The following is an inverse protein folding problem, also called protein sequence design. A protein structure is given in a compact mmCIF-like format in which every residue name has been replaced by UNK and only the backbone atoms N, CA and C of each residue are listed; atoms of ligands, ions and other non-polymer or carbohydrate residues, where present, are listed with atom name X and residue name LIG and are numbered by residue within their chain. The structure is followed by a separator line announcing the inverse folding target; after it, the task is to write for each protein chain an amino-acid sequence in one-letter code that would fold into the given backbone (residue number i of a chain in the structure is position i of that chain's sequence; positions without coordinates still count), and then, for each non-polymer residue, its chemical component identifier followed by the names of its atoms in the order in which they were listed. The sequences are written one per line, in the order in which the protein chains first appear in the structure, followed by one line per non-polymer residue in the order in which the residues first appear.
data_IF_388442736844
#
_entry.id   IF_388442736844
#
_cell.length_a   1.000
_cell.length_b   1.000
_cell.length_c   1.000
_cell.angle_alpha   90.00
_cell.angle_beta   90.00
_cell.angle_gamma   90.00
#
_symmetry.space_group_name_H-M   'P 1'
#
loop_
_entity.id
_entity.type
_entity.pdbx_description
1 polymer ?
#
# COMPACT_ATOMS: atom_id res chain seq x y z
N UNK A 1 -18.64 44.61 5.99
CA UNK A 1 -17.02 44.47 6.01
C UNK A 1 -16.65 44.18 7.03
N UNK A 2 -16.11 42.79 7.49
CA UNK A 2 -15.40 42.37 8.46
C UNK A 2 -14.64 41.23 8.05
N UNK A 3 -13.47 40.93 8.95
CA UNK A 3 -13.42 39.55 9.14
C UNK A 3 -12.73 38.41 8.24
N UNK A 4 -11.54 38.83 7.26
CA UNK A 4 -10.99 37.58 6.99
C UNK A 4 -9.45 37.96 6.37
N UNK A 5 -8.69 37.14 7.43
CA UNK A 5 -6.78 37.23 6.87
C UNK A 5 -6.45 37.35 7.78
N UNK A 6 -5.70 36.10 8.88
CA UNK A 6 -4.44 36.23 9.51
C UNK A 6 -4.11 34.65 9.63
N UNK A 7 -4.88 34.06 8.66
CA UNK A 7 -4.59 32.31 8.83
C UNK A 7 -3.44 31.98 7.31
N UNK A 8 -3.05 32.68 6.69
CA UNK A 8 -2.88 32.81 5.46
C UNK A 8 -1.11 33.06 5.43
N UNK A 9 -0.27 33.44 7.13
CA UNK A 9 0.90 34.39 6.37
C UNK A 9 1.91 33.48 7.05
N UNK A 10 1.78 32.26 7.76
CA UNK A 10 3.01 31.64 8.08
C UNK A 10 2.67 30.07 7.05
N UNK A 11 3.38 30.49 5.86
CA UNK A 11 3.66 29.03 4.80
C UNK A 11 4.25 29.56 3.55
N UNK A 12 5.79 29.63 4.18
CA UNK A 12 6.67 29.69 3.40
C UNK A 12 8.63 29.31 4.55
N UNK A 13 8.89 28.34 3.23
CA UNK A 13 10.35 27.86 3.88
C UNK A 13 10.06 26.58 5.11
N UNK A 14 9.44 25.51 4.36
CA UNK A 14 10.13 24.12 4.77
C UNK A 14 10.44 23.53 3.63
N UNK A 15 11.95 23.15 2.95
CA UNK A 15 11.95 23.14 1.57
C UNK A 15 11.20 21.83 1.31
N UNK A 16 10.47 22.00 0.85
CA UNK A 16 9.38 20.43 -0.01
C UNK A 16 9.93 20.30 -1.38
N UNK A 17 11.14 19.33 -1.44
CA UNK A 17 11.68 18.81 -2.24
C UNK A 17 10.76 18.03 -3.48
N UNK A 18 9.61 17.58 -4.39
CA UNK A 18 8.77 16.68 -4.85
C UNK A 18 9.63 15.98 -5.43
N UNK A 19 9.86 14.80 -6.11
CA UNK A 19 9.81 14.00 -6.40
C UNK A 19 11.11 12.78 -6.19
N UNK A 20 10.65 11.41 -6.21
CA UNK A 20 11.57 10.22 -5.48
C UNK A 20 12.94 11.07 -4.54
N UNK A 21 12.37 11.02 -3.48
CA UNK A 21 13.63 11.77 -2.42
C UNK A 21 14.20 10.32 -2.04
N UNK A 22 15.43 10.21 -2.55
CA UNK A 22 16.45 9.16 -1.91
C UNK A 22 17.14 10.46 -0.57
N UNK A 23 17.30 10.03 0.75
CA UNK A 23 17.91 10.53 1.45
C UNK A 23 19.31 10.02 1.32
N UNK A 24 20.10 11.04 2.35
CA UNK A 24 21.53 10.97 2.33
C UNK A 24 22.18 9.35 2.13
N UNK A 25 21.51 8.31 2.67
CA UNK A 25 22.24 6.87 2.54
C UNK A 25 21.37 6.15 1.72
N UNK A 26 20.98 7.14 0.75
CA UNK A 26 20.16 6.21 -0.58
C UNK A 26 19.11 5.21 -0.63
N UNK A 27 18.48 5.41 0.27
CA UNK A 27 16.92 4.74 0.35
C UNK A 27 15.48 5.36 0.13
N UNK A 28 14.92 4.85 -0.43
CA UNK A 28 13.57 5.62 -1.48
C UNK A 28 12.74 5.70 -0.33
N UNK A 29 12.23 7.07 -0.13
CA UNK A 29 11.46 6.97 1.13
C UNK A 29 10.17 8.04 0.21
N UNK A 30 8.67 7.66 0.94
CA UNK A 30 7.81 8.76 0.11
C UNK A 30 7.90 10.11 0.26
N UNK A 31 8.23 10.30 1.58
CA UNK A 31 8.26 11.59 1.84
C UNK A 31 10.01 12.08 3.16
N UNK A 32 10.41 13.37 3.31
CA UNK A 32 11.68 13.27 3.71
C UNK A 32 10.98 14.49 4.25
N UNK A 33 11.55 14.86 5.33
CA UNK A 33 11.57 16.05 6.14
C UNK A 33 13.25 16.43 6.96
N UNK A 34 13.18 17.55 7.36
CA UNK A 34 14.31 18.07 7.63
C UNK A 34 13.63 19.26 9.28
N UNK A 35 13.90 18.64 10.24
CA UNK A 35 13.61 19.56 11.28
C UNK A 35 14.50 20.39 11.71
N UNK A 36 14.54 22.02 11.73
CA UNK A 36 15.39 22.96 11.60
C UNK A 36 15.45 23.92 13.55
N UNK A 37 14.45 23.40 13.73
CA UNK A 37 14.20 24.17 14.96
C UNK A 37 12.98 23.37 15.95
N UNK A 38 13.01 23.51 17.21
CA UNK A 38 12.42 22.84 18.43
C UNK A 38 11.06 23.11 17.82
N UNK A 39 10.19 24.23 18.09
CA UNK A 39 8.97 24.44 17.28
C UNK A 39 8.62 23.51 16.17
N UNK A 40 9.23 23.13 15.39
CA UNK A 40 8.82 22.60 14.20
C UNK A 40 8.46 20.67 14.37
N UNK A 41 9.06 20.68 15.47
CA UNK A 41 9.27 19.18 15.70
C UNK A 41 7.84 18.64 15.46
N UNK A 42 6.92 19.02 16.22
CA UNK A 42 5.58 18.64 16.40
C UNK A 42 4.75 18.61 15.04
N UNK A 43 4.86 19.92 14.11
CA UNK A 43 4.22 20.38 12.93
C UNK A 43 5.12 19.36 11.73
N UNK A 44 6.17 18.98 12.20
CA UNK A 44 7.15 18.23 11.39
C UNK A 44 6.76 16.90 11.00
N UNK A 45 6.48 15.69 12.22
CA UNK A 45 5.97 14.54 13.01
C UNK A 45 4.39 14.73 12.24
N UNK A 46 3.30 15.50 12.55
CA UNK A 46 2.35 15.49 12.34
C UNK A 46 1.94 15.56 10.70
N UNK A 47 3.07 16.03 9.92
CA UNK A 47 2.74 16.07 8.49
C UNK A 47 2.81 14.63 8.16
N UNK A 48 3.49 13.51 8.67
CA UNK A 48 3.31 12.09 8.47
C UNK A 48 2.10 11.29 8.13
N UNK A 49 0.99 12.52 8.90
CA UNK A 49 -0.29 11.84 7.97
C UNK A 49 -0.81 11.79 6.94
N UNK A 50 0.18 13.08 5.86
CA UNK A 50 0.07 12.63 4.57
C UNK A 50 0.57 11.52 4.12
N UNK A 51 1.62 10.14 4.66
CA UNK A 51 2.05 9.20 4.81
C UNK A 51 1.17 8.43 5.51
N UNK A 52 -0.21 8.50 5.55
CA UNK A 52 -1.45 7.82 6.03
C UNK A 52 -2.29 7.85 4.60
N UNK A 53 -2.28 9.26 4.61
CA UNK A 53 -3.00 9.39 3.10
C UNK A 53 -2.84 8.51 1.86
N UNK A 54 -3.88 8.00 0.45
CA UNK A 54 -3.57 7.33 -0.50
C UNK A 54 -3.24 6.13 -0.11
N UNK A 55 -1.87 6.32 -0.64
CA UNK A 55 -1.60 4.73 -0.59
C UNK A 55 -0.24 5.00 0.68
N UNK A 56 -0.13 4.51 2.00
CA UNK A 56 0.72 4.53 2.90
C UNK A 56 1.96 3.71 2.56
N UNK A 57 3.16 4.59 2.77
CA UNK A 57 4.84 4.68 2.65
C UNK A 57 5.53 4.98 3.33
N UNK A 58 6.74 5.21 3.75
CA UNK A 58 7.81 5.53 4.61
C UNK A 58 7.68 6.83 4.58
N UNK A 59 8.10 7.57 5.82
CA UNK A 59 8.57 8.80 6.11
C UNK A 59 9.80 8.50 6.63
N UNK A 60 10.75 9.59 6.75
CA UNK A 60 12.06 9.97 6.88
C UNK A 60 11.99 11.01 7.67
N UNK A 61 12.24 11.58 9.23
CA UNK A 61 12.75 12.53 9.88
C UNK A 61 13.78 12.35 10.29
N UNK A 62 14.75 13.28 9.63
CA UNK A 62 16.15 14.07 9.90
C UNK A 62 15.75 14.72 11.41
N UNK A 63 16.07 14.42 12.37
CA UNK A 63 16.61 15.45 13.42
C UNK A 63 17.93 16.30 13.83
N UNK A 64 18.40 16.87 12.89
CA UNK A 64 19.95 17.57 13.74
C UNK A 64 20.22 17.48 15.24
N UNK A 65 21.35 17.35 15.28
CA UNK A 65 22.03 17.11 16.73
C UNK A 65 21.54 18.31 17.75
N UNK A 66 21.28 19.21 17.09
CA UNK A 66 21.06 20.53 18.26
C UNK A 66 19.70 21.08 18.36
N UNK A 67 18.93 20.22 17.35
CA UNK A 67 17.81 20.15 17.97
C UNK A 67 17.00 19.16 19.58
N UNK A 68 17.58 18.20 19.76
CA UNK A 68 17.68 16.63 20.29
C UNK A 68 17.80 17.66 21.46
N UNK A 69 19.58 17.85 21.90
CA UNK A 69 19.95 18.18 23.11
C UNK A 69 19.28 19.85 23.75
N UNK A 70 19.05 19.96 25.18
CA UNK A 70 19.05 21.20 26.26
C UNK A 70 19.56 22.30 25.33
N UNK A 71 19.01 23.49 25.53
CA UNK A 71 19.60 24.60 25.20
C UNK A 71 21.35 24.94 25.68
N UNK A 72 21.34 24.53 27.03
CA UNK A 72 22.59 24.39 27.59
C UNK A 72 24.07 23.49 26.88
N UNK A 73 23.48 22.83 26.75
CA UNK A 73 24.47 21.58 25.77
C UNK A 73 24.86 22.14 24.04
N UNK A 74 23.98 22.46 24.01
CA UNK A 74 24.13 23.21 22.12
C UNK A 74 24.86 24.52 22.61
N UNK A 75 24.75 24.98 23.45
CA UNK A 75 25.41 26.34 23.68
C UNK A 75 26.64 26.16 24.02
N UNK A 76 27.10 25.41 24.99
CA UNK A 76 28.85 24.72 25.46
C UNK A 76 28.98 24.17 24.09
N UNK A 77 28.38 23.67 23.02
CA UNK A 77 28.92 22.98 21.90
C UNK A 77 29.40 23.84 20.84
N UNK A 78 28.49 24.90 20.56
CA UNK A 78 29.18 26.17 19.53
C UNK A 78 30.24 27.05 19.87
N UNK A 79 30.63 26.91 21.14
CA UNK A 79 32.18 26.91 20.83
C UNK A 79 32.07 28.43 21.04
N UNK A 80 31.67 29.61 21.80
CA UNK A 80 31.80 31.23 21.47
C UNK A 80 32.98 31.33 21.69
N UNK A 81 33.43 32.39 20.94
CA UNK A 81 34.63 33.25 20.67
C UNK A 81 35.11 34.32 22.54
N UNK A 82 36.04 34.19 22.72
CA UNK A 82 36.65 35.47 23.75
C UNK A 82 35.32 36.60 23.31
N UNK A 83 34.95 37.11 24.53
CA UNK A 83 34.46 38.66 24.56
C UNK A 83 35.44 39.73 24.45
N UNK A 84 36.44 39.41 24.57
CA UNK A 84 37.72 40.17 23.93
C UNK A 84 38.21 40.11 22.63
N UNK A 85 37.36 39.52 21.75
CA UNK A 85 37.98 39.68 20.76
C UNK A 85 37.84 40.83 19.99
N UNK A 86 37.77 40.73 18.62
CA UNK A 86 38.05 41.41 17.06
C UNK A 86 36.09 41.17 17.18
N UNK A 87 36.58 43.05 16.57
CA UNK A 87 34.72 42.68 15.98
C UNK A 87 34.23 42.04 14.89
N UNK A 88 35.03 41.04 14.10
CA UNK A 88 34.91 40.14 13.94
C UNK A 88 34.57 38.72 14.42
N UNK A 89 34.89 38.68 15.73
CA UNK A 89 34.47 37.44 16.80
C UNK A 89 33.10 37.79 17.76
N UNK A 90 33.42 39.35 17.32
CA UNK A 90 32.06 39.74 18.10
C UNK A 90 30.35 39.42 17.03
N UNK A 91 30.50 39.82 16.01
CA UNK A 91 29.83 39.40 14.76
C UNK A 91 29.73 37.84 14.56
N UNK A 92 30.48 37.13 14.88
CA UNK A 92 30.41 35.16 15.06
C UNK A 92 29.64 34.99 16.03
N UNK A 93 29.81 35.45 17.64
CA UNK A 93 29.30 35.32 18.48
C UNK A 93 27.42 35.96 18.47
N UNK A 94 27.29 36.97 18.06
CA UNK A 94 26.10 37.39 17.57
C UNK A 94 25.38 35.91 16.67
N UNK A 95 25.62 36.54 15.78
CA UNK A 95 25.03 35.05 14.72
C UNK A 95 25.35 33.61 15.57
N UNK A 96 26.32 33.38 15.97
CA UNK A 96 25.82 31.87 16.89
C UNK A 96 24.86 32.18 17.76
N UNK A 97 24.97 33.12 18.86
CA UNK A 97 24.08 33.57 19.82
C UNK A 97 22.11 33.22 18.74
N UNK A 98 22.39 34.09 18.10
CA UNK A 98 20.66 34.41 17.41
C UNK A 98 20.60 33.28 16.93
N UNK A 99 21.42 32.08 15.65
CA UNK A 99 21.08 30.97 15.54
C UNK A 99 20.31 30.06 16.53
N UNK A 100 21.05 29.49 17.72
CA UNK A 100 20.94 28.99 18.71
C UNK A 100 19.83 29.48 19.25
N UNK A 101 19.60 30.75 19.58
CA UNK A 101 18.18 31.21 19.94
C UNK A 101 16.95 31.07 19.27
N UNK A 102 17.30 30.76 17.81
CA UNK A 102 16.21 30.42 16.75
C UNK A 102 16.27 28.89 16.92
N UNK A 103 16.59 28.16 17.60
CA UNK A 103 16.41 26.64 16.99
C UNK A 103 15.71 26.76 18.47
N UNK A 104 15.87 27.37 19.61
CA UNK A 104 14.68 27.16 20.58
C UNK A 104 13.42 27.90 20.81
N UNK A 105 13.67 28.84 20.09
CA UNK A 105 12.37 30.26 20.16
C UNK A 105 11.05 29.32 19.71
N UNK A 106 10.02 29.66 21.12
CA UNK A 106 8.76 29.10 20.43
C UNK A 106 8.68 27.37 20.98
N UNK A 107 9.80 26.82 21.07
CA UNK A 107 9.91 25.32 21.26
C UNK A 107 9.03 24.47 22.46
N UNK A 108 8.84 25.65 23.22
CA UNK A 108 7.84 25.04 24.47
C UNK A 108 6.99 25.70 24.62
N UNK A 109 6.56 26.47 23.74
CA UNK A 109 5.06 27.16 24.14
C UNK A 109 3.83 25.93 23.65
N UNK A 110 2.90 25.44 24.84
CA UNK A 110 2.06 24.48 25.02
C UNK A 110 0.99 24.79 23.63
N UNK A 111 0.59 23.74 22.15
CA UNK A 111 -0.46 23.86 21.05
C UNK A 111 -0.41 22.84 21.22
N UNK A 112 -2.11 22.65 20.93
CA UNK A 112 -2.76 21.93 21.01
C UNK A 112 -3.14 21.16 19.57
N UNK A 113 -2.87 20.08 19.63
CA UNK A 113 -3.21 19.48 18.49
C UNK A 113 -4.01 18.17 18.19
N UNK A 114 -4.90 19.17 17.01
CA UNK A 114 -6.50 18.34 16.56
C UNK A 114 -5.92 16.64 15.98
N UNK A 115 -7.04 15.97 16.03
CA UNK A 115 -6.56 14.92 15.23
C UNK A 115 -6.31 15.04 13.74
N UNK A 116 -5.53 14.78 13.22
CA UNK A 116 -4.99 14.68 11.89
C UNK A 116 -6.14 14.06 10.71
N UNK A 117 -5.81 15.29 9.92
CA UNK A 117 -6.56 15.06 8.46
C UNK A 117 -6.04 13.59 7.78
N UNK A 118 -6.95 12.70 7.43
CA UNK A 118 -6.41 11.82 6.24
C UNK A 118 -7.47 11.49 5.54
N UNK A 119 -6.54 12.41 3.94
CA UNK A 119 -7.44 12.09 2.84
C UNK A 119 -7.21 11.21 2.42
N UNK A 120 -8.53 10.20 1.65
CA UNK A 120 -8.54 9.10 0.82
C UNK A 120 -9.88 9.35 0.45
N UNK A 121 -9.14 9.09 -1.49
CA UNK A 121 -10.15 9.33 -2.50
C UNK A 121 -11.23 8.08 -2.17
N UNK A 122 -12.12 8.59 -2.64
CA UNK A 122 -13.52 7.94 -3.04
C UNK A 122 -14.66 7.75 -4.33
N UNK A 123 -14.80 6.74 -4.96
CA UNK A 123 -15.19 6.36 -6.37
C UNK A 123 -16.67 7.40 -5.85
N UNK A 124 -17.04 7.90 -7.31
CA UNK A 124 -18.18 8.42 -7.21
C UNK A 124 -19.29 7.84 -6.96
N UNK A 125 -20.86 7.53 -7.06
CA UNK A 125 -21.67 6.99 -7.21
C UNK A 125 -22.07 6.69 -8.93
N UNK A 126 -21.62 7.09 -9.65
CA UNK A 126 -21.33 7.00 -11.26
C UNK A 126 -20.51 5.63 -11.26
N UNK A 127 -19.12 6.07 -10.92
CA UNK A 127 -18.18 4.78 -10.66
C UNK A 127 -18.68 3.41 -10.31
N UNK A 128 -19.36 3.92 -9.15
CA UNK A 128 -19.86 2.24 -8.56
C UNK A 128 -20.61 1.72 -9.72
N UNK A 129 -21.92 2.59 -9.90
CA UNK A 129 -22.83 2.03 -10.54
C UNK A 129 -22.57 1.56 -12.26
N UNK A 130 -21.44 2.19 -12.92
CA UNK A 130 -20.75 1.57 -14.29
C UNK A 130 -19.92 0.28 -13.53
N UNK A 131 -19.30 0.04 -12.40
CA UNK A 131 -18.66 -1.04 -12.16
C UNK A 131 -19.52 -2.33 -12.26
N UNK A 132 -21.01 -2.10 -11.16
CA UNK A 132 -21.92 -2.80 -10.90
C UNK A 132 -22.81 -3.25 -12.50
N UNK A 133 -22.89 -2.17 -13.34
CA UNK A 133 -23.59 -2.59 -14.96
C UNK A 133 -22.98 -3.49 -15.06
N UNK A 134 -21.31 -3.66 -15.10
CA UNK A 134 -20.22 -4.19 -16.30
C UNK A 134 -20.26 -5.84 -15.62
N UNK A 135 -20.16 -5.72 -13.97
CA UNK A 135 -20.04 -6.79 -13.42
C UNK A 135 -21.45 -7.82 -13.64
N UNK A 136 -22.67 -6.99 -13.78
CA UNK A 136 -24.01 -7.85 -13.70
C UNK A 136 -23.84 -9.05 -15.07
N UNK A 137 -23.83 -8.08 -16.21
CA UNK A 137 -23.38 -8.65 -17.37
C UNK A 137 -22.58 -9.73 -17.48
N UNK A 138 -21.36 -10.20 -16.42
CA UNK A 138 -20.75 -10.76 -16.72
C UNK A 138 -20.75 -12.55 -16.19
N UNK A 139 -19.63 -13.10 -17.45
CA UNK A 139 -20.26 -14.88 -17.46
C UNK A 139 -19.00 -15.08 -16.55
N UNK A 140 -17.82 -14.42 -16.83
CA UNK A 140 -16.62 -14.89 -16.58
C UNK A 140 -15.65 -13.73 -15.67
N UNK A 141 -16.82 -13.50 -14.56
CA UNK A 141 -16.04 -12.54 -13.77
C UNK A 141 -14.56 -12.95 -13.14
N UNK A 142 -13.85 -11.91 -12.57
CA UNK A 142 -12.32 -12.23 -12.02
C UNK A 142 -12.40 -11.23 -11.08
N UNK A 143 -11.88 -11.51 -9.83
CA UNK A 143 -11.04 -10.18 -8.69
C UNK A 143 -9.64 -10.72 -8.54
N UNK A 144 -8.80 -9.59 -8.81
CA UNK A 144 -7.19 -9.94 -8.44
C UNK A 144 -7.17 -8.59 -7.23
N UNK A 145 -6.74 -8.96 -5.97
CA UNK A 145 -6.77 -8.43 -4.61
C UNK A 145 -5.40 -8.10 -4.75
N UNK A 146 -5.27 -6.90 -4.64
CA UNK A 146 -3.58 -6.60 -3.72
C UNK A 146 -3.54 -5.91 -2.69
N UNK A 147 -2.64 -5.50 -2.09
CA UNK A 147 -2.23 -4.95 -0.58
C UNK A 147 -3.18 -4.10 -0.07
N UNK A 148 -3.23 -3.35 -0.97
CA UNK A 148 -4.19 -1.88 -0.45
C UNK A 148 -5.73 -2.40 -0.10
N UNK A 149 -6.26 -3.19 -0.42
CA UNK A 149 -7.63 -3.88 -0.27
C UNK A 149 -7.84 -3.98 1.43
N UNK A 150 -6.58 -4.12 2.26
CA UNK A 150 -6.52 -4.31 3.55
C UNK A 150 -6.32 -2.97 4.09
N UNK A 151 -6.14 -1.80 3.52
CA UNK A 151 -5.70 -0.52 3.91
C UNK A 151 -7.52 -0.21 4.75
N UNK A 152 -6.79 1.05 5.84
CA UNK A 152 -8.05 1.39 6.41
C UNK A 152 -8.36 2.40 5.57
N UNK A 153 -10.58 2.68 5.54
CA UNK A 153 -11.17 2.71 6.84
C UNK A 153 -11.97 1.37 6.51
N UNK A 154 -11.68 0.49 5.78
CA UNK A 154 -12.51 -0.74 5.39
C UNK A 154 -12.67 -2.06 6.16
N UNK A 155 -13.06 -2.78 7.24
CA UNK A 155 -12.17 -3.58 8.01
C UNK A 155 -12.43 -4.70 7.07
N UNK A 156 -11.04 -5.64 7.04
CA UNK A 156 -10.83 -6.72 6.46
C UNK A 156 -11.91 -7.81 6.56
N UNK A 157 -12.92 -7.93 7.27
CA UNK A 157 -13.97 -8.67 7.47
C UNK A 157 -15.20 -8.71 7.03
N UNK A 158 -15.24 -7.18 6.76
CA UNK A 158 -16.26 -6.61 5.99
C UNK A 158 -16.47 -6.75 4.29
N UNK A 159 -15.31 -6.38 4.16
CA UNK A 159 -14.34 -6.92 2.69
C UNK A 159 -14.78 -8.15 2.90
N UNK A 160 -14.08 -9.51 3.43
CA UNK A 160 -14.62 -10.34 3.01
C UNK A 160 -15.62 -10.68 3.12
N UNK A 161 -17.01 -10.35 3.68
CA UNK A 161 -18.29 -10.64 3.50
C UNK A 161 -19.14 -9.77 1.88
N UNK A 162 -18.52 -9.16 1.74
CA UNK A 162 -18.64 -8.34 0.69
C UNK A 162 -18.16 -9.27 -0.40
N UNK A 163 -17.10 -9.73 -0.51
CA UNK A 163 -16.68 -10.73 -1.37
C UNK A 163 -17.51 -12.03 -1.65
N UNK A 164 -17.43 -12.91 -0.46
CA UNK A 164 -18.54 -14.15 -0.31
C UNK A 164 -19.84 -13.79 -0.84
N UNK A 165 -20.73 -12.43 -0.61
CA UNK A 165 -21.89 -11.84 -0.98
C UNK A 165 -22.05 -11.85 -2.74
N UNK A 166 -20.76 -11.39 -3.33
CA UNK A 166 -20.66 -11.21 -4.75
C UNK A 166 -20.37 -12.68 -5.89
N UNK A 167 -19.54 -13.57 -4.52
CA UNK A 167 -19.75 -14.85 -5.21
C UNK A 167 -18.96 -14.64 -6.48
N UNK A 168 -17.64 -13.67 -6.74
CA UNK A 168 -16.88 -13.70 -7.89
C UNK A 168 -15.39 -14.50 -7.53
N UNK A 169 -14.94 -15.63 -8.03
CA UNK A 169 -13.45 -15.84 -8.36
C UNK A 169 -12.65 -14.70 -7.87
N UNK A 170 -11.90 -14.90 -6.74
CA UNK A 170 -10.71 -14.10 -6.20
C UNK A 170 -9.17 -14.71 -6.47
N UNK A 171 -8.47 -14.21 -6.72
CA UNK A 171 -7.06 -14.59 -6.57
C UNK A 171 -6.57 -13.46 -6.13
N UNK A 172 -5.55 -13.70 -4.51
CA UNK A 172 -5.46 -13.05 -3.27
C UNK A 172 -3.66 -12.83 -3.66
N UNK A 173 -3.03 -11.56 -3.82
CA UNK A 173 -1.87 -11.32 -3.83
C UNK A 173 -1.86 -10.74 -2.26
N UNK A 174 -0.32 -10.32 -1.98
CA UNK A 174 0.28 -9.38 -0.56
C UNK A 174 -0.70 -10.20 0.58
N UNK A 175 -0.80 -8.81 1.10
CA UNK A 175 -1.77 -8.89 2.46
C UNK A 175 -2.70 -9.37 2.23
N UNK A 176 -3.56 -9.25 1.23
CA UNK A 176 -5.03 -10.04 1.00
C UNK A 176 -4.82 -11.66 1.37
N UNK A 177 -3.93 -12.53 1.57
CA UNK A 177 -3.65 -13.57 1.38
C UNK A 177 -4.26 -13.89 2.68
N UNK A 178 -4.95 -15.17 3.05
CA UNK A 178 -5.56 -15.40 4.10
C UNK A 178 -7.63 -15.24 4.49
N UNK A 179 -7.43 -13.78 3.42
CA UNK A 179 -8.66 -13.22 3.88
C UNK A 179 -9.66 -14.36 3.13
N UNK A 180 -10.19 -14.76 3.04
CA UNK A 180 -11.20 -15.44 2.66
C UNK A 180 -10.90 -16.90 3.28
N UNK A 181 -9.91 -17.16 3.89
CA UNK A 181 -9.84 -18.33 4.71
C UNK A 181 -9.07 -19.61 3.95
N UNK A 182 -8.72 -20.82 4.27
CA UNK A 182 -7.98 -21.91 3.65
C UNK A 182 -8.41 -22.55 2.47
N UNK A 183 -10.27 -23.02 2.78
CA UNK A 183 -10.97 -23.73 1.79
C UNK A 183 -12.06 -22.34 1.38
N UNK A 184 -12.00 -21.88 1.02
CA UNK A 184 -13.10 -20.84 0.07
C UNK A 184 -13.46 -21.10 -1.40
N UNK A 185 -15.02 -21.19 -1.66
CA UNK A 185 -14.87 -21.78 -2.86
C UNK A 185 -14.87 -20.49 -3.97
N UNK A 186 -14.34 -19.46 -3.61
CA UNK A 186 -14.00 -18.12 -4.30
C UNK A 186 -12.73 -17.72 -4.66
N UNK A 187 -12.11 -18.06 -3.83
CA UNK A 187 -10.28 -18.26 -3.46
C UNK A 187 -9.47 -19.29 -4.65
N UNK A 188 -9.22 -18.52 -5.48
CA UNK A 188 -8.73 -19.55 -6.64
C UNK A 188 -6.92 -19.34 -6.49
N UNK A 189 -5.84 -20.23 -6.69
CA UNK A 189 -4.76 -19.90 -6.54
C UNK A 189 -3.59 -20.22 -7.47
N UNK A 190 -4.26 -21.41 -8.49
CA UNK A 190 -3.40 -21.58 -9.44
C UNK A 190 -3.62 -21.14 -10.87
N UNK A 191 -2.68 -21.12 -11.84
CA UNK A 191 -3.45 -21.22 -13.36
C UNK A 191 -3.85 -19.77 -13.36
N UNK A 192 -3.67 -18.55 -12.71
CA UNK A 192 -3.95 -17.30 -13.04
C UNK A 192 -3.51 -16.89 -14.20
N UNK A 193 -2.78 -16.81 -15.13
CA UNK A 193 -2.84 -17.19 -16.49
C UNK A 193 -3.79 -16.64 -17.61
N UNK A 194 -4.53 -18.33 -17.48
CA UNK A 194 -5.39 -18.68 -18.23
C UNK A 194 -6.61 -18.04 -17.82
N UNK A 195 -7.22 -18.20 -16.44
CA UNK A 195 -8.40 -17.48 -16.05
C UNK A 195 -8.35 -16.11 -16.49
N UNK A 196 -7.51 -15.56 -16.33
CA UNK A 196 -7.07 -13.90 -17.00
C UNK A 196 -7.13 -13.89 -18.74
N UNK A 197 -6.71 -14.89 -19.37
CA UNK A 197 -7.28 -15.10 -21.07
C UNK A 197 -8.54 -15.10 -21.27
N UNK A 198 -9.08 -15.93 -20.38
CA UNK A 198 -10.86 -16.44 -20.57
C UNK A 198 -11.38 -15.50 -19.88
N UNK A 199 -11.28 -14.71 -18.44
CA UNK A 199 -12.45 -13.85 -18.12
C UNK A 199 -13.04 -12.60 -19.15
N UNK A 200 -14.05 -12.58 -18.69
CA UNK A 200 -15.03 -11.40 -19.49
C UNK A 200 -15.02 -10.34 -18.86
N UNK A 201 -14.73 -10.12 -17.82
CA UNK A 201 -14.65 -9.20 -16.87
C UNK A 201 -13.70 -9.23 -15.78
N UNK A 202 -12.67 -8.07 -15.47
CA UNK A 202 -11.48 -8.20 -14.24
C UNK A 202 -11.39 -7.47 -13.94
N UNK A 203 -11.83 -7.17 -12.21
CA UNK A 203 -11.41 -6.43 -11.25
C UNK A 203 -10.05 -6.33 -10.99
N UNK A 204 -8.99 -5.32 -11.06
CA UNK A 204 -7.63 -5.10 -10.41
C UNK A 204 -8.30 -4.39 -9.25
N UNK A 205 -8.70 -4.90 -8.18
CA UNK A 205 -8.62 -4.33 -6.65
C UNK A 205 -7.05 -3.91 -5.66
N UNK A 206 -6.82 -2.40 -6.12
CA UNK A 206 -5.20 -2.45 -5.58
C UNK A 206 -4.17 -3.30 -6.24
N UNK A 207 -4.62 -4.25 -7.59
CA UNK A 207 -3.55 -4.88 -8.01
C UNK A 207 -2.83 -4.14 -9.04
N UNK A 208 -1.61 -3.44 -9.50
CA UNK A 208 -0.81 -3.17 -10.11
C UNK A 208 -0.46 -3.88 -11.75
N UNK A 209 -1.06 -2.90 -12.84
CA UNK A 209 -0.19 -4.40 -13.54
C UNK A 209 1.29 -3.96 -13.77
N UNK A 210 2.05 -4.62 -13.27
CA UNK A 210 3.78 -4.93 -13.11
C UNK A 210 4.35 -6.14 -13.73
N UNK A 211 4.94 -6.49 -13.25
CA UNK A 211 5.58 -7.77 -14.00
C UNK A 211 5.23 -8.95 -12.89
N UNK A 212 3.86 -8.72 -12.38
CA UNK A 212 4.07 -10.20 -11.42
C UNK A 212 2.44 -10.18 -12.31
N UNK A 213 1.85 -9.42 -13.25
CA UNK A 213 0.66 -9.61 -13.92
C UNK A 213 1.46 -9.30 -15.79
N UNK A 214 2.48 -9.54 -15.55
CA UNK A 214 3.44 -9.86 -16.97
C UNK A 214 3.22 -8.17 -17.68
N UNK A 215 3.00 -7.02 -16.63
CA UNK A 215 3.11 -5.93 -17.20
C UNK A 215 1.48 -5.46 -18.00
N UNK A 216 0.58 -6.46 -17.94
CA UNK A 216 -1.22 -6.10 -18.48
C UNK A 216 -1.23 -7.11 -19.29
N UNK A 217 -0.31 -7.67 -19.85
CA UNK A 217 -0.10 -8.47 -21.38
C UNK A 217 -0.87 -9.44 -21.39
N UNK A 218 -1.20 -10.23 -19.76
CA UNK A 218 -1.69 -11.54 -19.81
C UNK A 218 -3.53 -10.68 -19.61
N UNK A 219 -3.99 -10.02 -19.74
CA UNK A 219 -5.39 -9.69 -19.43
C UNK A 219 -5.37 -9.58 -21.19
N UNK A 220 -7.14 -10.01 -21.00
CA UNK A 220 -7.47 -10.31 -22.40
C UNK A 220 -7.58 -9.30 -22.99
N UNK A 221 -7.51 -8.80 -24.41
CA UNK A 221 -8.22 -7.62 -25.27
C UNK A 221 -9.67 -7.65 -25.24
N UNK A 222 -10.43 -8.18 -25.04
CA UNK A 222 -12.03 -8.86 -24.96
C UNK A 222 -12.41 -8.24 -23.57
N UNK A 223 -11.60 -8.58 -22.67
CA UNK A 223 -12.08 -8.48 -21.63
C UNK A 223 -12.24 -6.92 -20.92
N UNK A 224 -13.19 -6.37 -20.20
CA UNK A 224 -13.82 -5.31 -19.68
C UNK A 224 -12.94 -5.47 -17.91
N UNK A 225 -11.96 -4.37 -18.24
CA UNK A 225 -11.03 -4.37 -17.31
C UNK A 225 -11.41 -3.27 -16.20
N UNK A 226 -11.93 -3.24 -15.10
CA UNK A 226 -11.82 -2.29 -13.78
C UNK A 226 -11.15 -2.18 -13.09
N UNK A 227 -10.21 -0.94 -13.32
CA UNK A 227 -9.33 -1.10 -12.31
C UNK A 227 -9.31 0.15 -10.89
N UNK A 228 -9.33 -0.51 -9.58
CA UNK A 228 -9.66 0.22 -8.32
C UNK A 228 -8.08 0.46 -7.66
N UNK A 229 -7.53 2.03 -7.32
CA UNK A 229 -6.39 2.05 -6.39
C UNK A 229 -6.32 3.17 -6.27
N UNK A 230 -5.57 3.59 -4.78
CA UNK A 230 -5.90 5.07 -4.35
C UNK A 230 -4.98 6.03 -4.91
N UNK A 231 -3.95 5.25 -5.47
CA UNK A 231 -2.81 6.07 -6.04
C UNK A 231 -2.93 6.20 -7.97
N UNK A 232 -3.19 7.11 -8.35
CA UNK A 232 -3.40 7.59 -9.97
C UNK A 232 -2.48 6.80 -11.14
N UNK A 233 -0.76 6.92 -10.21
CA UNK A 233 0.04 6.53 -11.18
C UNK A 233 0.12 5.07 -11.19
N UNK A 234 -0.27 4.41 -10.15
CA UNK A 234 -0.36 2.76 -10.22
C UNK A 234 -1.41 2.04 -10.97
N UNK A 235 -2.41 3.01 -10.63
CA UNK A 235 -3.89 2.90 -11.14
C UNK A 235 -3.58 2.58 -13.13
N UNK A 236 -2.97 3.21 -13.37
CA UNK A 236 -2.85 3.19 -14.33
C UNK A 236 -1.83 2.93 -15.48
N UNK A 237 -0.93 2.46 -14.36
CA UNK A 237 0.56 1.31 -14.64
C UNK A 237 0.34 0.80 -16.33
N UNK A 238 1.28 1.07 -17.13
CA UNK A 238 1.27 0.35 -18.34
C UNK A 238 0.38 0.44 -19.19
N UNK A 239 -0.73 1.22 -18.98
CA UNK A 239 -2.07 1.75 -19.50
C UNK A 239 -1.72 2.13 -20.45
N UNK A 240 -2.74 2.19 -21.83
CA UNK A 240 -2.57 2.34 -23.12
C UNK A 240 -1.85 1.73 -23.96
N UNK A 241 -0.63 0.79 -23.56
CA UNK A 241 0.28 0.50 -24.51
C UNK A 241 -0.23 -1.45 -24.34
N UNK A 242 0.17 -1.74 -22.99
CA UNK A 242 -0.35 -3.17 -22.99
C UNK A 242 -1.47 -3.63 -22.23
N UNK A 243 -2.12 -2.46 -21.71
CA UNK A 243 -3.63 -3.00 -21.42
C UNK A 243 -4.50 -1.56 -21.52
N UNK A 244 -5.94 -1.29 -21.21
CA UNK A 244 -6.75 -0.67 -20.86
C UNK A 244 -8.14 -0.56 -20.20
N UNK A 245 -8.02 -0.11 -18.88
CA UNK A 245 -9.14 -0.09 -18.75
C UNK A 245 -10.60 -0.07 -18.89
N UNK A 246 -11.22 -0.70 -19.02
CA UNK A 246 -12.83 -0.02 -19.86
C UNK A 246 -13.30 1.03 -18.34
N UNK A 247 -13.10 0.86 -17.05
CA UNK A 247 -13.44 1.86 -16.01
C UNK A 247 -12.12 1.90 -15.16
N UNK A 248 -11.43 2.96 -14.88
CA UNK A 248 -9.97 3.24 -13.57
C UNK A 248 -11.06 4.99 -13.11
N UNK A 249 -10.75 3.73 -11.44
CA UNK A 249 -11.57 4.82 -10.38
C UNK A 249 -10.11 4.92 -9.45
N UNK A 250 -9.92 6.23 -9.22
CA UNK A 250 -9.21 6.46 -8.41
C UNK A 250 -9.70 6.68 -6.98
N UNK A 251 -9.84 5.14 -6.08
CA UNK A 251 -10.61 5.65 -4.98
C UNK A 251 -10.04 4.48 -4.03
N UNK A 252 -10.08 4.38 -2.33
CA UNK A 252 -10.46 3.30 -1.61
C UNK A 252 -10.60 2.11 -2.10
N UNK A 253 -10.05 1.08 -2.51
CA UNK A 253 -10.38 -0.66 -2.99
C UNK A 253 -11.09 -1.13 -1.64
N UNK A 254 -11.15 -0.84 -0.76
CA UNK A 254 -12.61 -1.43 0.16
C UNK A 254 -13.88 -1.31 0.12
N UNK A 255 -13.74 -0.03 0.42
CA UNK A 255 -14.63 0.81 0.10
C UNK A 255 -15.43 0.82 -1.09
N UNK A 256 -14.94 1.06 -2.17
CA UNK A 256 -15.41 0.81 -3.53
C UNK A 256 -15.76 -0.95 -3.95
N UNK A 257 -15.23 -1.86 -3.67
CA UNK A 257 -15.85 -2.83 -3.34
C UNK A 257 -17.17 -3.45 -2.77
N UNK A 258 -17.18 -2.91 -1.33
CA UNK A 258 -18.28 -2.53 -0.53
C UNK A 258 -19.41 -1.86 -0.76
N UNK A 259 -19.28 -0.93 -1.65
CA UNK A 259 -20.22 -0.06 -2.43
C UNK A 259 -20.81 -1.27 -4.20
N UNK A 260 -20.02 -1.60 -4.62
CA UNK A 260 -19.96 -2.72 -5.61
C UNK A 260 -21.00 -3.64 -5.24
N UNK A 261 -20.61 -4.39 -3.90
CA UNK A 261 -20.89 -5.68 -3.13
C UNK A 261 -22.49 -5.40 -3.23
N UNK A 262 -23.29 -4.05 -2.68
CA UNK A 262 -24.80 -3.45 -2.29
C UNK A 262 -24.94 -3.52 -3.52
N UNK A 263 -24.58 -3.30 -4.69
CA UNK A 263 -25.30 -3.06 -5.92
C UNK A 263 -25.66 -4.35 -6.73
N UNK A 264 -24.76 -5.00 -6.67
CA UNK A 264 -24.89 -6.68 -7.53
C UNK A 264 -26.32 -7.30 -6.49
N UNK A 265 -26.90 -6.84 -6.15
CA UNK A 265 -28.31 -7.68 -5.66
C UNK A 265 -28.85 -8.86 -6.62
N UNK A 266 -28.61 -9.99 -6.26
CA UNK A 266 -28.88 -11.17 -7.38
C UNK A 266 -28.28 -11.54 -8.49
N UNK A 267 -26.87 -10.93 -8.77
CA UNK A 267 -26.18 -11.37 -9.32
C UNK A 267 -25.13 -12.49 -8.99
N UNK A 268 -25.40 -13.66 -9.55
CA UNK A 268 -24.77 -14.63 -9.38
C UNK A 268 -23.72 -15.57 -10.53
N UNK A 269 -22.49 -15.38 -10.06
CA UNK A 269 -21.70 -16.30 -11.02
C UNK A 269 -22.01 -16.97 -11.37
N UNK A 270 -21.56 -17.75 -12.67
CA UNK A 270 -21.77 -19.04 -12.89
C UNK A 270 -21.06 -20.12 -12.05
N UNK A 271 -22.14 -21.35 -11.69
CA UNK A 271 -21.24 -22.44 -11.04
C UNK A 271 -20.20 -22.93 -11.71
N UNK A 272 -20.08 -23.06 -13.27
CA UNK A 272 -19.48 -23.93 -14.42
C UNK A 272 -18.33 -23.27 -13.76
N UNK A 273 -18.28 -21.64 -14.42
CA UNK A 273 -16.99 -20.55 -14.55
C UNK A 273 -15.91 -20.93 -13.14
N UNK A 274 -16.82 -21.02 -11.63
CA UNK A 274 -16.30 -21.32 -10.37
C UNK A 274 -15.63 -22.83 -10.04
N UNK A 275 -16.29 -23.86 -10.82
CA UNK A 275 -16.01 -24.96 -10.70
C UNK A 275 -14.67 -25.11 -11.70
N UNK A 276 -14.91 -24.73 -12.89
CA UNK A 276 -14.02 -25.23 -13.92
C UNK A 276 -12.62 -24.26 -13.69
N UNK A 277 -12.05 -23.49 -12.67
CA UNK A 277 -11.42 -22.58 -11.61
C UNK A 277 -10.95 -23.71 -10.91
N UNK A 278 -11.56 -24.22 -10.04
CA UNK A 278 -11.65 -25.48 -8.65
C UNK A 278 -10.96 -26.59 -9.78
N UNK A 279 -11.54 -27.01 -10.56
CA UNK A 279 -10.63 -28.23 -11.14
C UNK A 279 -9.31 -27.92 -11.57
N UNK A 280 -9.00 -26.94 -12.32
CA UNK A 280 -7.52 -26.33 -12.13
C UNK A 280 -6.58 -26.44 -11.34
N UNK A 281 -7.03 -25.97 -10.38
CA UNK A 281 -6.25 -26.01 -8.89
C UNK A 281 -5.95 -27.45 -8.49
N UNK A 282 -7.46 -27.75 -8.58
CA UNK A 282 -6.85 -29.33 -7.60
C UNK A 282 -5.91 -30.02 -8.52
N UNK A 283 -6.23 -30.12 -9.87
CA UNK A 283 -5.31 -30.82 -10.61
C UNK A 283 -3.98 -30.49 -10.98
N UNK A 284 -3.55 -29.25 -10.63
CA UNK A 284 -2.28 -28.22 -10.53
C UNK A 284 -2.07 -28.52 -8.94
N UNK A 285 -2.40 -29.28 -7.63
CA UNK A 285 -1.69 -29.08 -6.26
C UNK A 285 -1.66 -30.53 -6.52
N UNK A 286 -2.94 -31.77 -7.12
CA UNK A 286 -2.26 -33.06 -7.55
C UNK A 286 -0.88 -33.47 -8.77
N UNK A 287 -0.67 -32.31 -9.27
CA UNK A 287 0.39 -32.56 -9.88
C UNK A 287 1.60 -32.00 -8.98
N UNK A 288 1.38 -31.23 -7.99
CA UNK A 288 3.03 -30.83 -7.26
C UNK A 288 3.16 -31.68 -5.86
N UNK A 289 1.74 -32.22 -5.52
CA UNK A 289 1.52 -33.36 -4.64
C UNK A 289 2.89 -34.59 -5.29
N UNK A 290 2.34 -34.57 -6.25
CA UNK A 290 3.33 -36.18 -7.19
C UNK A 290 4.83 -35.80 -6.93
N UNK A 291 5.18 -34.12 -7.40
CA UNK A 291 6.69 -34.00 -7.79
C UNK A 291 7.34 -33.64 -6.07
N UNK A 292 6.45 -33.48 -4.78
CA UNK A 292 6.99 -33.68 -3.61
C UNK A 292 7.29 -34.95 -3.44
N UNK A 293 6.80 -35.99 -3.95
CA UNK A 293 6.81 -37.46 -3.29
C UNK A 293 8.16 -37.76 -4.02
N UNK A 294 8.77 -37.34 -5.60
CA UNK A 294 9.81 -37.43 -5.92
C UNK A 294 11.11 -38.16 -5.26
N UNK A 295 11.64 -38.93 -5.36
CA UNK A 295 12.82 -39.44 -4.81
C UNK A 295 13.81 -38.63 -5.06
N UNK A 296 14.64 -38.19 -3.97
CA UNK A 296 16.02 -37.26 -3.59
C UNK A 296 17.13 -38.19 -3.58
N UNK A 297 17.92 -38.21 -4.18
CA UNK A 297 19.12 -39.37 -3.68
C UNK A 297 20.23 -37.91 -3.19
N UNK A 298 20.35 -36.90 -2.98
CA UNK A 298 21.02 -36.14 -2.03
C UNK A 298 19.98 -35.27 -1.88
N UNK A 299 20.05 -33.93 -0.65
CA UNK A 299 19.27 -33.12 -0.19
C UNK A 299 17.55 -33.21 -0.11
N UNK A 300 17.27 -32.26 0.48
CA UNK A 300 15.66 -32.39 0.63
C UNK A 300 15.18 -31.61 -0.47
N UNK A 301 13.67 -32.34 -0.36
CA UNK A 301 12.82 -31.98 -2.27
C UNK A 301 12.07 -30.57 -1.31
N UNK A 302 12.26 -29.10 -1.60
CA UNK A 302 11.80 -28.14 -1.31
C UNK A 302 10.13 -28.22 -1.29
N UNK A 303 9.51 -28.86 -2.28
CA UNK A 303 7.91 -28.97 -2.17
C UNK A 303 7.64 -29.82 -0.87
N UNK A 304 8.24 -30.57 -0.90
CA UNK A 304 7.60 -31.89 0.39
C UNK A 304 7.89 -31.21 1.52
N UNK A 305 9.01 -30.37 1.64
CA UNK A 305 9.16 -29.75 3.25
C UNK A 305 7.98 -28.62 3.22
N UNK A 306 7.42 -28.03 2.09
CA UNK A 306 7.14 -26.83 2.18
C UNK A 306 5.03 -27.59 2.41
N UNK A 307 4.80 -28.62 1.97
CA UNK A 307 3.67 -29.72 2.59
C UNK A 307 3.81 -30.18 4.00
N UNK A 308 5.13 -30.61 4.31
CA UNK A 308 5.14 -30.70 5.90
C UNK A 308 4.99 -29.86 6.65
N UNK A 309 5.30 -28.25 6.41
CA UNK A 309 5.16 -27.30 6.99
C UNK A 309 3.42 -26.60 7.03
N UNK A 310 3.11 -26.96 5.86
CA UNK A 310 1.25 -26.59 5.67
C UNK A 310 0.87 -27.87 6.39
N UNK A 311 1.09 -29.40 6.91
CA UNK A 311 0.85 -30.30 7.56
C UNK A 311 0.41 -29.56 9.26
N UNK A 312 1.40 -28.79 9.56
CA UNK A 312 2.45 -29.05 10.98
C UNK A 312 1.96 -27.46 11.25
N UNK A 313 1.19 -26.55 10.88
CA UNK A 313 0.90 -24.97 10.69
C UNK A 313 -0.42 -25.35 11.34
N UNK A 314 -0.74 -24.19 12.42
CA UNK A 314 -2.42 -24.09 12.87
C UNK A 314 -2.75 -22.87 12.07
N UNK A 315 -4.23 -22.74 12.20
CA UNK A 315 -4.71 -21.71 11.50
C UNK A 315 -4.84 -20.16 12.00
N UNK A 316 -4.04 -20.48 12.83
CA UNK A 316 -4.02 -18.51 13.33
C UNK A 316 -2.04 -18.10 13.17
N UNK A 317 -1.38 -19.04 12.10
CA UNK A 317 -0.23 -19.59 12.03
C UNK A 317 0.32 -17.87 11.21
N UNK A 318 0.98 -17.36 11.51
CA UNK A 318 1.78 -15.99 10.97
C UNK A 318 3.21 -16.25 9.94
N UNK A 319 2.56 -16.26 8.52
CA UNK A 319 3.58 -16.61 7.56
C UNK A 319 4.48 -15.75 7.22
N UNK A 320 5.87 -15.51 7.51
CA UNK A 320 6.70 -14.47 7.16
C UNK A 320 7.76 -15.44 5.96
N UNK A 321 7.76 -14.84 4.88
CA UNK A 321 8.51 -15.55 4.07
C UNK A 321 9.37 -14.81 2.59
N UNK A 322 10.61 -15.03 2.88
CA UNK A 322 11.78 -13.96 2.39
C UNK A 322 12.33 -15.33 1.30
N UNK A 323 13.06 -14.49 -0.24
CA UNK A 323 13.60 -15.53 -1.22
C UNK A 323 13.18 -15.68 -2.53
N UNK A 324 13.45 -16.24 -3.15
CA UNK A 324 13.33 -16.45 -4.89
C UNK A 324 12.32 -17.49 -4.70
N UNK A 325 12.59 -18.50 -5.90
CA UNK A 325 12.10 -19.78 -6.31
C UNK A 325 11.46 -20.69 -5.22
N UNK A 326 11.60 -20.62 -3.62
CA UNK A 326 10.88 -21.10 -2.34
C UNK A 326 10.46 -20.47 -2.37
N UNK A 327 9.66 -19.17 -1.92
CA UNK A 327 8.50 -18.15 -1.57
C UNK A 327 8.09 -18.51 -3.05
N UNK A 328 8.44 -18.61 -3.98
CA UNK A 328 7.24 -18.35 -5.30
C UNK A 328 6.71 -20.18 -4.94
N UNK A 329 7.59 -21.13 -4.61
CA UNK A 329 6.59 -22.49 -4.50
C UNK A 329 5.66 -22.58 -3.22
N UNK A 330 6.28 -21.79 -2.25
CA UNK A 330 5.59 -21.65 -0.71
C UNK A 330 3.98 -20.65 -1.28
N UNK A 331 4.23 -20.30 -2.02
CA UNK A 331 2.60 -19.12 -2.64
C UNK A 331 1.55 -19.69 -3.16
N UNK A 332 1.83 -20.72 -3.61
CA UNK A 332 0.87 -22.11 -3.72
C UNK A 332 1.04 -22.82 -3.14
N UNK A 333 1.63 -23.15 -2.00
CA UNK A 333 1.10 -24.61 -1.14
C UNK A 333 0.72 -24.11 0.35
N UNK A 334 1.51 -22.99 0.92
CA UNK A 334 0.73 -22.80 2.41
C UNK A 334 -0.41 -21.54 2.36
N UNK A 335 -1.03 -22.43 3.30
CA UNK A 335 -2.65 -21.84 2.93
C UNK A 335 -3.18 -21.32 4.23
#
# INVERSE_FOLDING_TARGET
MGGLSTATQVQSEITERGREKKNKNGMSVELLYTVQTVRDIAPVLRRHSGAQSDTPGPVFVEFPIDVLYDYQNVLMGVGLNSPKGDLMSKIVNMYTMSHVGNIFAGGFELREYGPLPVDRPIASSGQVQQAVELVSRAKKPLIILGSQATLPPTPVDELRKALEAMGIPCFLGGMTRGMLGRNSPLHIRQRRRDALKEADVVILAGAVPDFRLNYGRVLSKRSKIIAVNRNKSQLLLNAGVMWRPALAVQADVGSFLLEVSKGLTGFNCSSEWIQSLKARDEEKETSNLKKAEDKVNHFLNPLKVLYQVEEAMDEESIIVADGGDFVGSAAYILR
#
